data_IF_707948743741
#
_entry.id   IF_707948743741
#
_cell.length_a   1.000
_cell.length_b   1.000
_cell.length_c   1.000
_cell.angle_alpha   90.00
_cell.angle_beta   90.00
_cell.angle_gamma   90.00
#
_symmetry.space_group_name_H-M   'P 1'
#
loop_
_entity.id
_entity.type
_entity.pdbx_description
1 polymer ?
#
# COMPACT_ATOMS: atom_id res chain seq x y z
N UNK A 1 -43.62 -54.76 -12.90
CA UNK A 1 -42.55 -54.88 -11.68
C UNK A 1 -41.65 -53.91 -11.75
N UNK A 2 -41.76 -52.65 -11.59
CA UNK A 2 -40.41 -51.17 -11.87
C UNK A 2 -39.42 -51.27 -10.33
N UNK A 3 -38.58 -52.14 -10.61
CA UNK A 3 -37.56 -51.59 -9.15
C UNK A 3 -36.87 -49.80 -9.36
N UNK A 4 -37.22 -49.39 -7.67
CA UNK A 4 -37.38 -48.38 -7.39
C UNK A 4 -35.56 -48.72 -7.02
N UNK A 5 -34.91 -47.71 -7.51
CA UNK A 5 -33.43 -47.54 -7.15
C UNK A 5 -33.40 -46.86 -6.21
N UNK A 6 -32.53 -47.59 -5.30
CA UNK A 6 -32.34 -46.25 -3.79
C UNK A 6 -31.39 -44.98 -4.59
N UNK A 7 -31.30 -43.79 -4.00
CA UNK A 7 -30.71 -43.08 -4.31
C UNK A 7 -29.15 -43.14 -4.51
N UNK A 8 -28.44 -44.43 -3.80
CA UNK A 8 -26.99 -44.81 -3.69
C UNK A 8 -26.54 -45.57 -5.12
N UNK A 9 -27.69 -46.35 -5.39
CA UNK A 9 -27.59 -46.87 -6.34
C UNK A 9 -27.47 -46.05 -7.52
N UNK A 10 -28.19 -45.31 -7.75
CA UNK A 10 -27.99 -44.47 -9.30
C UNK A 10 -26.65 -43.27 -8.98
N UNK A 11 -26.21 -43.27 -7.70
CA UNK A 11 -24.95 -42.32 -7.76
C UNK A 11 -23.56 -43.10 -7.95
N UNK A 12 -23.84 -44.85 -7.67
CA UNK A 12 -22.91 -45.45 -8.17
C UNK A 12 -22.85 -45.44 -9.24
N UNK A 13 -24.23 -45.91 -10.18
CA UNK A 13 -23.91 -45.84 -11.61
C UNK A 13 -23.83 -44.99 -12.39
N UNK A 14 -24.11 -43.40 -12.00
CA UNK A 14 -23.56 -41.99 -12.41
C UNK A 14 -22.15 -42.07 -12.39
N UNK A 15 -21.07 -42.98 -11.54
CA UNK A 15 -19.62 -42.51 -10.89
C UNK A 15 -19.40 -43.65 -11.82
N UNK A 16 -19.73 -45.00 -12.03
CA UNK A 16 -19.18 -46.11 -12.82
C UNK A 16 -18.94 -45.34 -13.96
N UNK A 17 -20.48 -45.18 -14.92
CA UNK A 17 -20.35 -44.61 -16.21
C UNK A 17 -20.03 -43.42 -16.68
N UNK A 18 -19.68 -42.49 -15.52
CA UNK A 18 -18.25 -41.44 -15.73
C UNK A 18 -17.48 -41.89 -16.01
N UNK A 19 -16.56 -42.84 -14.90
CA UNK A 19 -15.42 -43.83 -14.82
C UNK A 19 -14.87 -44.16 -16.24
N UNK A 20 -15.80 -44.90 -16.63
CA UNK A 20 -16.02 -46.22 -18.03
C UNK A 20 -15.71 -45.23 -18.91
N UNK A 21 -16.60 -43.97 -19.43
CA UNK A 21 -16.60 -43.17 -20.30
C UNK A 21 -15.20 -42.12 -20.42
N UNK A 22 -14.58 -41.94 -19.04
CA UNK A 22 -13.27 -41.62 -19.24
C UNK A 22 -12.08 -42.12 -19.50
N UNK A 23 -12.08 -44.15 -18.99
CA UNK A 23 -11.21 -44.56 -19.80
C UNK A 23 -11.37 -45.46 -20.55
N UNK A 24 -12.51 -44.78 -21.88
CA UNK A 24 -12.56 -45.27 -22.96
C UNK A 24 -12.03 -44.25 -23.86
N UNK A 25 -12.26 -42.80 -23.15
CA UNK A 25 -11.75 -41.48 -23.89
C UNK A 25 -10.76 -41.35 -23.92
N UNK A 26 -9.95 -41.79 -22.36
CA UNK A 26 -8.33 -41.54 -22.37
C UNK A 26 -7.72 -43.06 -23.45
N UNK A 27 -8.31 -44.13 -23.57
CA UNK A 27 -7.97 -44.98 -24.34
C UNK A 27 -7.18 -44.96 -25.56
N UNK A 28 -8.71 -44.03 -26.04
CA UNK A 28 -8.78 -43.25 -27.70
C UNK A 28 -7.92 -42.10 -27.85
N UNK A 29 -7.55 -41.52 -26.66
CA UNK A 29 -7.08 -39.86 -26.94
C UNK A 29 -5.80 -39.90 -26.15
N UNK A 30 -5.01 -40.89 -25.64
CA UNK A 30 -3.94 -40.45 -24.54
C UNK A 30 -3.01 -39.60 -25.25
N UNK A 31 -2.55 -39.49 -26.41
CA UNK A 31 -1.74 -38.68 -26.94
C UNK A 31 -1.99 -37.36 -26.65
N UNK A 32 -3.31 -36.87 -26.95
CA UNK A 32 -4.07 -35.67 -26.59
C UNK A 32 -4.12 -35.23 -24.73
N UNK A 33 -4.53 -36.46 -24.53
CA UNK A 33 -4.75 -36.26 -22.33
C UNK A 33 -2.97 -35.87 -22.30
N UNK A 34 -2.42 -36.81 -22.72
CA UNK A 34 -0.98 -36.69 -22.33
C UNK A 34 -0.01 -34.95 -23.08
N UNK A 35 -0.63 -34.41 -23.92
CA UNK A 35 -0.16 -33.23 -24.42
C UNK A 35 -0.52 -32.23 -23.93
N UNK A 36 -2.14 -32.25 -23.40
CA UNK A 36 -2.83 -31.12 -22.16
C UNK A 36 -2.41 -31.58 -20.50
N UNK A 37 -2.41 -32.80 -20.19
CA UNK A 37 -2.04 -32.72 -19.05
C UNK A 37 -0.37 -32.09 -18.52
N UNK A 38 0.27 -32.47 -19.58
CA UNK A 38 1.91 -31.89 -20.00
C UNK A 38 1.81 -29.95 -20.20
N UNK A 39 0.76 -29.82 -20.85
CA UNK A 39 0.44 -28.01 -20.43
C UNK A 39 0.19 -27.66 -19.61
N UNK A 40 -1.10 -28.85 -19.00
CA UNK A 40 -1.22 -27.89 -17.63
C UNK A 40 0.71 -28.36 -16.54
N UNK A 41 0.93 -28.76 -16.22
CA UNK A 41 1.80 -29.19 -15.67
C UNK A 41 3.06 -27.97 -15.85
N UNK A 42 2.82 -27.72 -17.23
CA UNK A 42 4.13 -27.13 -17.55
C UNK A 42 3.64 -25.31 -16.87
N UNK A 43 2.21 -25.38 -17.31
CA UNK A 43 1.97 -23.86 -16.97
C UNK A 43 2.06 -23.53 -15.01
N UNK A 44 1.76 -25.20 -14.58
CA UNK A 44 1.47 -24.97 -12.64
C UNK A 44 3.44 -24.91 -12.40
N UNK A 45 4.34 -25.38 -13.11
CA UNK A 45 5.36 -25.59 -12.76
C UNK A 45 6.23 -23.74 -13.36
N UNK A 46 5.86 -23.07 -14.23
CA UNK A 46 5.64 -21.37 -14.29
C UNK A 46 5.52 -20.65 -13.37
N UNK A 47 4.08 -21.24 -12.83
CA UNK A 47 3.24 -20.36 -11.79
C UNK A 47 4.11 -20.46 -10.66
N UNK A 48 4.66 -22.13 -10.23
CA UNK A 48 5.56 -21.88 -9.04
C UNK A 48 6.90 -21.31 -8.98
N UNK A 49 7.74 -21.41 -9.99
CA UNK A 49 9.06 -20.99 -10.18
C UNK A 49 8.75 -19.32 -10.12
N UNK A 50 7.62 -19.04 -11.28
CA UNK A 50 7.35 -17.46 -10.78
C UNK A 50 7.25 -16.94 -9.35
N UNK A 51 6.52 -17.36 -8.53
CA UNK A 51 6.09 -17.42 -7.23
C UNK A 51 6.91 -17.13 -6.33
N UNK A 52 7.57 -18.21 -6.00
CA UNK A 52 8.77 -18.74 -5.68
C UNK A 52 10.15 -17.43 -6.26
N UNK A 53 10.29 -17.47 -6.82
CA UNK A 53 11.12 -16.48 -7.41
C UNK A 53 10.55 -14.92 -7.01
N UNK A 54 9.32 -14.71 -7.31
CA UNK A 54 8.67 -13.55 -6.54
C UNK A 54 9.23 -13.25 -5.02
N UNK A 55 8.69 -14.29 -4.31
CA UNK A 55 8.78 -14.45 -2.83
C UNK A 55 9.99 -13.96 -2.58
N UNK A 56 11.10 -14.55 -2.92
CA UNK A 56 12.23 -14.69 -2.56
C UNK A 56 13.12 -12.85 -2.92
N UNK A 57 12.81 -12.66 -4.11
CA UNK A 57 12.98 -10.75 -4.56
C UNK A 57 12.21 -10.19 -3.16
N UNK A 58 11.13 -10.59 -2.69
CA UNK A 58 10.26 -9.85 -1.92
C UNK A 58 11.26 -9.50 -0.36
N UNK A 59 11.31 -10.71 -0.29
CA UNK A 59 12.15 -11.06 0.96
C UNK A 59 14.03 -10.50 1.32
N UNK A 60 14.13 -10.58 0.02
CA UNK A 60 15.50 -9.64 -0.17
C UNK A 60 15.33 -8.26 -0.65
N UNK A 61 14.34 -7.46 -0.78
CA UNK A 61 13.84 -6.02 -0.49
C UNK A 61 13.73 -5.64 0.94
N UNK A 62 12.78 -6.27 1.25
CA UNK A 62 12.60 -6.73 2.77
C UNK A 62 13.74 -6.10 3.50
N UNK A 63 14.89 -6.66 3.37
CA UNK A 63 16.15 -6.40 3.93
C UNK A 63 16.60 -5.70 3.97
N UNK A 64 16.80 -5.37 2.12
CA UNK A 64 17.58 -4.02 2.21
C UNK A 64 17.02 -2.66 2.64
N UNK A 65 15.32 -2.47 2.43
CA UNK A 65 14.45 -1.63 3.31
C UNK A 65 15.05 -1.39 5.04
N UNK A 66 15.37 -2.78 5.54
CA UNK A 66 15.78 -2.98 6.74
C UNK A 66 17.09 -2.26 6.75
N UNK A 67 17.98 -2.18 6.09
CA UNK A 67 18.85 -1.90 6.31
C UNK A 67 19.44 -0.25 5.79
N UNK A 68 18.64 0.01 4.99
CA UNK A 68 18.42 1.56 4.80
C UNK A 68 17.67 2.04 6.04
N UNK A 69 16.83 1.54 6.74
CA UNK A 69 16.27 2.23 7.69
C UNK A 69 16.85 2.40 8.97
N UNK A 70 17.97 1.08 9.27
CA UNK A 70 18.92 0.81 10.17
C UNK A 70 19.54 2.52 10.20
N UNK A 71 20.11 2.82 8.45
CA UNK A 71 20.82 3.75 8.66
C UNK A 71 20.34 5.33 8.62
N UNK A 72 18.51 5.40 8.40
CA UNK A 72 17.94 6.27 8.47
C UNK A 72 17.90 6.57 9.71
N UNK A 73 17.63 5.99 10.80
CA UNK A 73 17.30 5.64 11.94
C UNK A 73 18.55 5.95 13.12
N UNK A 74 19.68 5.70 12.43
CA UNK A 74 21.09 5.86 13.08
C UNK A 74 21.25 6.97 14.22
N UNK A 75 21.96 6.82 15.71
CA UNK A 75 22.47 7.61 16.05
C UNK A 75 23.40 8.77 15.87
N UNK A 76 23.50 9.87 15.84
CA UNK A 76 23.94 10.80 15.18
C UNK A 76 25.42 11.55 16.50
N UNK A 77 26.35 12.15 16.04
CA UNK A 77 27.51 12.92 17.20
C UNK A 77 27.78 12.04 18.35
N UNK A 78 28.03 12.46 19.42
CA UNK A 78 28.49 12.23 20.81
C UNK A 78 27.54 11.96 21.65
N UNK A 79 26.21 11.59 21.19
CA UNK A 79 25.38 11.21 22.25
C UNK A 79 24.77 10.08 21.64
N UNK A 80 25.05 8.70 20.66
CA UNK A 80 24.82 7.59 20.28
C UNK A 80 25.63 7.00 21.04
N UNK A 81 24.71 6.13 21.99
CA UNK A 81 24.98 4.68 22.70
C UNK A 81 26.54 4.23 22.16
N UNK A 82 27.14 3.72 22.91
CA UNK A 82 28.44 3.13 22.84
C UNK A 82 28.33 1.66 22.27
N UNK A 83 27.13 1.24 22.42
CA UNK A 83 26.51 -0.01 21.67
C UNK A 83 26.24 -0.15 20.64
N UNK A 84 25.73 0.60 20.18
CA UNK A 84 25.15 1.59 18.39
C UNK A 84 25.69 0.42 17.52
N UNK A 85 25.39 -0.50 16.78
CA UNK A 85 26.16 -1.30 15.61
C UNK A 85 26.44 -0.67 14.49
N UNK A 86 25.53 1.10 14.15
CA UNK A 86 25.54 1.71 13.27
C UNK A 86 25.56 3.31 13.96
N UNK A 87 26.24 4.42 13.38
CA UNK A 87 26.66 5.36 13.77
C UNK A 87 26.85 6.49 12.80
N UNK A 88 26.73 7.60 13.52
CA UNK A 88 27.26 8.29 11.67
C UNK A 88 27.42 9.73 12.78
N UNK A 89 28.95 10.74 11.75
CA UNK A 89 29.62 11.92 12.61
C UNK A 89 28.15 12.87 13.06
N UNK A 90 27.58 12.69 11.89
CA UNK A 90 26.85 14.12 11.43
C UNK A 90 25.38 13.84 10.91
N UNK A 91 24.48 14.20 10.67
CA UNK A 91 23.24 14.06 10.30
C UNK A 91 22.80 13.96 8.80
N UNK A 92 24.02 14.36 7.87
CA UNK A 92 24.04 14.51 6.35
C UNK A 92 24.84 13.51 5.53
N UNK A 93 26.18 12.78 6.92
CA UNK A 93 26.63 11.48 6.15
C UNK A 93 25.10 10.87 6.69
N UNK A 94 24.38 10.72 7.65
CA UNK A 94 23.49 8.93 8.09
C UNK A 94 22.35 9.06 6.86
N UNK A 95 21.66 10.78 6.57
CA UNK A 95 20.97 10.81 5.38
C UNK A 95 21.30 10.55 4.31
N UNK A 96 22.65 11.09 3.78
CA UNK A 96 23.48 10.25 2.78
C UNK A 96 23.44 8.87 2.60
N UNK A 97 24.19 8.12 3.84
CA UNK A 97 24.09 6.57 3.71
C UNK A 97 22.54 5.68 3.53
N UNK A 98 21.68 6.70 4.48
CA UNK A 98 20.08 6.16 4.16
C UNK A 98 19.30 6.28 2.60
N UNK A 99 19.43 7.74 1.96
CA UNK A 99 19.36 7.54 0.84
C UNK A 99 20.21 6.60 -0.54
N UNK A 100 21.47 6.37 -0.02
CA UNK A 100 22.25 5.25 -1.09
C UNK A 100 21.09 4.09 -1.43
N UNK A 101 21.30 3.75 0.03
CA UNK A 101 19.90 2.65 0.62
C UNK A 101 18.71 2.27 -0.27
N UNK A 102 18.08 3.48 0.25
CA UNK A 102 16.85 3.52 -0.54
C UNK A 102 16.53 3.56 -1.93
N UNK A 103 18.05 4.18 -2.73
CA UNK A 103 17.39 4.25 -4.14
C UNK A 103 18.23 2.75 -4.52
N UNK A 104 19.62 2.45 -3.83
CA UNK A 104 19.78 0.82 -3.91
C UNK A 104 18.44 -0.11 -4.15
N UNK A 105 17.31 0.34 -3.30
CA UNK A 105 16.40 -0.72 -3.18
C UNK A 105 15.14 -0.33 -4.17
N UNK A 106 14.90 0.72 -4.71
CA UNK A 106 14.38 1.34 -5.65
C UNK A 106 14.81 0.93 -7.19
N UNK A 107 15.92 0.94 -7.09
CA UNK A 107 16.57 0.55 -8.55
C UNK A 107 16.36 -0.80 -9.17
N UNK A 108 16.77 -1.84 -7.53
CA UNK A 108 16.49 -3.12 -7.97
C UNK A 108 15.36 -4.14 -7.39
N UNK A 109 14.83 -3.61 -6.81
CA UNK A 109 13.34 -4.28 -6.69
C UNK A 109 12.35 -3.05 -6.57
N UNK A 110 12.37 -2.40 -8.19
CA UNK A 110 11.60 -1.68 -8.30
C UNK A 110 9.97 -1.95 -8.96
N UNK A 111 9.83 -2.70 -9.23
CA UNK A 111 8.18 -4.03 -9.22
C UNK A 111 7.60 -3.92 -7.69
N UNK A 112 8.83 -4.40 -6.57
CA UNK A 112 8.04 -4.57 -5.07
C UNK A 112 7.25 -3.23 -4.42
N UNK A 113 6.49 -3.86 -3.31
CA UNK A 113 6.18 -2.39 -2.72
C UNK A 113 6.93 -1.93 -1.42
N UNK A 114 8.29 -2.86 -1.53
CA UNK A 114 8.86 -2.45 -0.77
C UNK A 114 10.03 -1.42 -1.34
N UNK A 115 9.94 -0.95 -2.84
CA UNK A 115 10.64 0.02 -3.72
C UNK A 115 9.59 1.37 -3.64
N UNK A 116 8.46 1.29 -3.40
CA UNK A 116 7.59 2.23 -2.96
C UNK A 116 7.72 2.98 -1.68
N UNK A 117 8.11 1.97 -0.67
CA UNK A 117 8.42 2.41 0.93
C UNK A 117 9.99 3.07 0.78
N UNK A 118 10.79 2.25 -0.10
CA UNK A 118 11.79 3.22 -0.28
C UNK A 118 12.19 4.97 -0.94
N UNK A 119 10.84 5.05 -1.82
CA UNK A 119 10.79 6.22 -2.72
C UNK A 119 9.96 7.11 -1.31
N UNK A 120 8.94 6.22 -0.78
CA UNK A 120 8.45 7.40 0.65
C UNK A 120 9.48 8.20 1.53
N UNK A 121 10.74 6.92 1.97
CA UNK A 121 11.96 7.27 2.71
C UNK A 121 12.39 8.66 1.59
N UNK A 122 13.20 7.90 0.27
CA UNK A 122 12.69 9.22 -0.27
C UNK A 122 13.10 10.53 -0.34
N UNK A 123 11.36 10.79 -0.59
CA UNK A 123 10.40 12.02 -0.57
C UNK A 123 11.02 12.49 0.46
N UNK A 124 11.14 11.86 2.12
CA UNK A 124 11.59 12.54 3.32
C UNK A 124 12.53 12.96 3.45
N UNK A 125 13.71 12.57 3.24
CA UNK A 125 14.94 12.68 2.81
C UNK A 125 15.37 13.98 1.82
N UNK A 126 14.51 14.06 1.26
CA UNK A 126 14.26 14.97 0.34
C UNK A 126 13.70 16.47 1.13
N UNK A 127 13.13 16.50 1.51
CA UNK A 127 12.49 17.06 2.44
C UNK A 127 13.44 17.52 3.92
N UNK A 128 13.90 16.96 4.68
CA UNK A 128 14.71 16.92 5.43
C UNK A 128 15.99 17.63 4.69
N UNK A 129 16.31 17.75 3.74
CA UNK A 129 17.32 18.36 3.14
C UNK A 129 17.05 19.94 2.74
N UNK A 130 15.34 19.87 2.94
CA UNK A 130 15.05 21.56 2.15
C UNK A 130 14.65 21.60 0.51
N UNK A 131 15.05 20.43 0.09
CA UNK A 131 14.34 20.29 -1.51
C UNK A 131 12.73 19.73 -1.51
N UNK A 132 11.99 20.83 -1.58
CA UNK A 132 10.61 20.44 -1.14
C UNK A 132 10.17 20.03 -2.57
N UNK A 133 10.66 20.60 -3.95
CA UNK A 133 10.39 20.35 -5.04
C UNK A 133 10.52 19.14 -5.12
N UNK A 134 12.10 18.01 -4.65
CA UNK A 134 11.64 16.89 -4.90
C UNK A 134 11.18 16.10 -4.61
N UNK A 135 10.79 16.68 -3.00
CA UNK A 135 9.92 15.41 -2.54
C UNK A 135 8.27 15.57 -2.70
N UNK A 136 8.12 17.16 -3.10
CA UNK A 136 6.76 16.70 -3.61
C UNK A 136 6.61 15.43 -4.85
N UNK A 137 7.28 15.96 -5.86
CA UNK A 137 7.54 14.82 -7.46
C UNK A 137 7.50 13.64 -6.85
N UNK A 138 8.34 13.64 -5.73
CA UNK A 138 8.23 11.75 -5.25
C UNK A 138 7.27 11.15 -4.61
N UNK A 139 6.40 12.13 -3.77
CA UNK A 139 5.15 11.70 -3.27
C UNK A 139 4.26 11.70 -4.30
N UNK A 140 4.13 12.53 -5.74
CA UNK A 140 3.02 12.85 -6.29
C UNK A 140 3.30 11.52 -7.23
N UNK A 141 4.38 10.80 -7.73
CA UNK A 141 4.90 9.71 -8.24
C UNK A 141 4.47 8.69 -7.55
N UNK A 142 4.15 8.54 -6.42
CA UNK A 142 3.61 7.78 -5.13
C UNK A 142 1.78 7.58 -5.15
N UNK A 143 1.13 8.70 -5.11
CA UNK A 143 -0.32 8.66 -4.94
C UNK A 143 -0.93 9.13 -6.75
N UNK A 144 -0.03 8.77 -7.96
CA UNK A 144 -0.54 8.73 -8.69
C UNK A 144 -1.36 7.42 -9.00
N UNK A 145 -0.73 6.52 -8.24
CA UNK A 145 -1.63 5.42 -7.85
C UNK A 145 -2.75 4.87 -6.85
N UNK A 146 -3.97 5.42 -7.55
CA UNK A 146 -5.11 5.45 -6.39
C UNK A 146 -5.51 4.07 -6.01
N UNK A 147 -5.20 3.47 -5.10
CA UNK A 147 -4.80 2.52 -4.35
C UNK A 147 -5.21 2.62 -2.66
N UNK A 148 -6.01 2.54 -2.04
CA UNK A 148 -5.56 1.94 -0.63
C UNK A 148 -4.56 1.55 0.46
N UNK A 149 -3.11 1.53 -0.49
CA UNK A 149 -1.87 0.72 -0.15
C UNK A 149 -1.24 1.70 1.08
N UNK A 150 -0.91 0.94 2.19
CA UNK A 150 -0.63 1.87 3.69
C UNK A 150 0.28 2.81 2.91
N UNK A 151 1.20 2.92 1.94
CA UNK A 151 2.41 3.47 1.66
C UNK A 151 1.77 5.11 0.72
N UNK A 152 0.90 4.40 -0.14
CA UNK A 152 0.34 5.21 -0.78
C UNK A 152 -0.52 6.56 0.40
N UNK A 153 -1.04 5.99 1.00
CA UNK A 153 -1.72 6.69 1.77
C UNK A 153 -1.08 7.43 2.91
N UNK A 154 0.21 7.12 3.42
CA UNK A 154 1.51 7.85 3.94
C UNK A 154 1.95 8.87 3.25
N UNK A 155 1.77 8.38 1.88
CA UNK A 155 2.51 9.20 1.01
C UNK A 155 1.82 10.59 0.55
N UNK A 156 0.35 10.41 0.40
CA UNK A 156 -0.30 11.40 0.28
C UNK A 156 -1.03 12.27 1.57
N UNK A 157 -0.62 11.70 3.18
CA UNK A 157 -0.82 12.69 4.06
C UNK A 157 0.54 13.63 4.12
N UNK A 158 2.00 12.98 3.65
CA UNK A 158 3.11 13.61 3.47
C UNK A 158 3.14 15.10 2.07
N UNK A 159 1.95 14.32 1.23
CA UNK A 159 1.88 15.63 0.44
C UNK A 159 1.06 16.43 0.71
N UNK A 160 -0.15 16.03 1.50
CA UNK A 160 -0.99 16.99 1.85
C UNK A 160 -0.20 17.86 2.72
N UNK A 161 0.17 17.48 3.69
CA UNK A 161 1.51 18.34 4.87
C UNK A 161 2.39 19.58 4.15
N UNK A 162 2.59 19.38 2.86
CA UNK A 162 3.81 20.32 2.20
C UNK A 162 3.10 20.59 1.54
N UNK A 163 2.05 20.63 0.16
CA UNK A 163 0.90 21.46 -0.33
C UNK A 163 0.18 22.28 0.36
N UNK A 164 -0.19 22.34 2.16
CA UNK A 164 -0.47 22.91 2.87
C UNK A 164 0.42 24.04 3.32
N UNK A 165 1.60 23.30 3.56
CA UNK A 165 2.48 24.48 4.17
C UNK A 165 3.50 25.81 2.88
N UNK A 166 3.18 25.07 1.62
CA UNK A 166 3.11 25.69 0.53
C UNK A 166 1.69 26.59 0.22
N UNK A 167 1.20 26.66 0.98
CA UNK A 167 -0.47 27.35 0.81
C UNK A 167 -1.14 27.06 -0.48
N UNK A 168 -0.59 25.69 -0.75
CA UNK A 168 -1.85 25.23 -2.12
C UNK A 168 -2.49 24.48 -1.89
N UNK A 169 -3.34 24.67 -0.61
CA UNK A 169 -4.45 23.84 0.74
C UNK A 169 -5.27 23.52 -0.35
N UNK A 170 -6.09 24.95 -1.56
CA UNK A 170 -7.65 25.23 -1.88
C UNK A 170 -7.17 23.93 -2.84
N UNK A 171 -6.10 24.47 -4.08
CA UNK A 171 -5.99 22.71 -5.34
C UNK A 171 -5.97 21.57 -4.35
N UNK A 172 -6.01 21.24 -3.07
CA UNK A 172 -6.18 20.05 -3.09
C UNK A 172 -7.76 19.50 -2.35
N UNK A 173 -8.49 20.84 -2.42
CA UNK A 173 -9.71 20.42 -2.45
C UNK A 173 -10.90 19.27 -3.27
N UNK A 174 -10.74 19.41 -4.47
CA UNK A 174 -11.38 18.46 -5.38
C UNK A 174 -10.81 16.64 -4.85
N UNK A 175 -9.50 16.80 -5.08
CA UNK A 175 -8.83 15.64 -4.70
C UNK A 175 -9.26 14.74 -3.25
N UNK A 176 -9.15 15.77 -2.41
CA UNK A 176 -9.54 15.49 -1.07
C UNK A 176 -11.42 15.18 -0.84
N UNK A 177 -11.72 16.03 -1.77
CA UNK A 177 -13.60 15.55 -1.60
C UNK A 177 -13.63 14.01 -2.18
N UNK A 178 -12.83 13.89 -3.60
CA UNK A 178 -13.47 12.65 -4.00
C UNK A 178 -12.84 11.49 -2.79
N UNK A 179 -11.74 11.68 -1.89
CA UNK A 179 -11.35 10.84 -1.05
C UNK A 179 -12.66 10.61 0.40
N UNK A 180 -13.09 11.70 0.20
CA UNK A 180 -14.08 11.98 1.71
C UNK A 180 -15.39 10.81 1.26
N UNK A 181 -15.93 11.20 -0.07
CA UNK A 181 -16.79 10.52 -0.61
C UNK A 181 -16.55 9.33 -0.87
N UNK A 182 -15.47 8.55 -0.82
CA UNK A 182 -15.25 7.19 -1.05
C UNK A 182 -14.93 6.97 -2.57
N UNK A 183 -14.79 7.71 -3.10
CA UNK A 183 -14.38 7.53 -4.52
C UNK A 183 -13.33 7.42 -4.87
N UNK A 184 -12.41 7.71 -3.91
CA UNK A 184 -10.78 7.29 -3.94
C UNK A 184 -10.36 7.16 -2.71
N UNK A 185 -10.28 5.75 -2.77
CA UNK A 185 -9.37 4.80 -2.09
C UNK A 185 -7.83 5.54 -1.36
N UNK A 186 -7.31 6.35 -1.42
CA UNK A 186 -5.63 6.93 -1.28
C UNK A 186 -5.69 6.97 0.51
N UNK A 187 -7.20 7.75 1.02
CA UNK A 187 -7.76 8.52 2.37
C UNK A 187 -8.54 7.52 2.81
N UNK A 188 -8.77 7.21 4.12
CA UNK A 188 -10.02 6.67 4.48
C UNK A 188 -11.12 8.22 4.23
N UNK A 189 -12.54 7.94 4.54
CA UNK A 189 -13.02 8.88 4.24
C UNK A 189 -13.17 9.93 5.85
N UNK A 190 -13.01 9.06 6.77
CA UNK A 190 -12.45 9.82 8.04
C UNK A 190 -11.28 11.52 8.08
N UNK A 191 -10.51 10.30 7.54
CA UNK A 191 -9.16 10.86 7.38
C UNK A 191 -9.20 12.42 6.07
N UNK A 192 -9.49 12.05 4.88
CA UNK A 192 -10.18 12.92 4.07
C UNK A 192 -11.02 14.15 4.37
N UNK A 193 -12.02 14.07 5.42
CA UNK A 193 -13.24 14.81 5.84
C UNK A 193 -12.38 15.78 6.73
N UNK A 194 -11.27 15.11 7.88
CA UNK A 194 -10.36 15.59 8.64
C UNK A 194 -9.03 16.67 7.68
N UNK A 195 -8.51 16.26 6.86
CA UNK A 195 -7.82 16.98 6.30
C UNK A 195 -8.35 18.11 5.04
N UNK A 196 -9.44 17.70 4.63
CA UNK A 196 -10.45 18.73 3.98
C UNK A 196 -10.67 20.20 4.99
N UNK A 197 -11.23 19.40 6.13
CA UNK A 197 -11.71 20.36 7.15
C UNK A 197 -10.28 21.79 7.78
N UNK A 198 -9.11 21.06 7.81
CA UNK A 198 -7.27 21.79 7.88
C UNK A 198 -7.80 22.67 6.51
N UNK A 199 -7.62 21.94 5.48
CA UNK A 199 -7.33 23.15 4.58
C UNK A 199 -8.60 24.20 4.72
N UNK A 200 -10.14 24.55 5.47
CA UNK A 200 -10.84 25.18 5.10
C UNK A 200 -10.22 26.42 6.34
N UNK A 201 -9.78 25.35 7.51
CA UNK A 201 -9.22 26.32 8.54
C UNK A 201 -8.29 27.45 7.76
N UNK A 202 -7.17 26.82 7.50
CA UNK A 202 -6.39 27.56 7.04
C UNK A 202 -6.50 28.80 5.79
N UNK A 203 -7.67 28.54 5.07
CA UNK A 203 -8.32 29.70 4.32
C UNK A 203 -9.36 30.70 5.28
N UNK A 204 -9.26 30.21 6.55
CA UNK A 204 -10.14 31.37 6.98
C UNK A 204 -11.45 31.06 6.80
N UNK A 205 -11.80 29.88 6.46
CA UNK A 205 -13.31 29.41 6.30
C UNK A 205 -13.76 28.57 7.43
N UNK A 206 -13.79 29.02 8.75
CA UNK A 206 -14.31 28.48 9.91
C UNK A 206 -15.37 27.79 9.89
N UNK A 207 -16.66 28.31 9.05
CA UNK A 207 -17.96 27.58 8.72
C UNK A 207 -17.79 26.57 7.79
N UNK A 208 -17.12 26.60 7.38
CA UNK A 208 -16.86 25.36 6.60
C UNK A 208 -16.31 23.91 7.03
N UNK A 209 -15.18 24.82 7.57
CA UNK A 209 -14.39 23.76 8.72
C UNK A 209 -15.41 22.80 9.58
N UNK A 210 -15.99 23.74 10.31
CA UNK A 210 -16.67 23.14 11.00
C UNK A 210 -17.63 22.16 10.44
N UNK A 211 -18.40 22.63 9.55
CA UNK A 211 -19.37 21.94 8.74
C UNK A 211 -18.61 20.46 8.77
N UNK A 212 -17.76 20.17 8.45
CA UNK A 212 -16.91 19.04 8.03
C UNK A 212 -16.26 18.47 9.03
N UNK A 213 -15.92 18.70 9.96
CA UNK A 213 -15.80 18.45 11.72
C UNK A 213 -16.78 17.87 12.33
N UNK A 214 -18.10 18.60 12.10
CA UNK A 214 -19.11 17.45 12.51
C UNK A 214 -19.39 16.72 11.80
N UNK A 215 -19.64 16.69 10.25
CA UNK A 215 -19.74 15.47 9.98
C UNK A 215 -18.77 14.11 10.21
N UNK A 216 -17.71 14.86 10.57
CA UNK A 216 -16.90 13.72 10.58
C UNK A 216 -16.79 12.75 12.23
N UNK A 217 -17.33 13.53 13.08
CA UNK A 217 -17.88 12.84 14.40
C UNK A 217 -19.05 12.36 14.87
N UNK A 218 -19.89 12.65 13.42
CA UNK A 218 -21.63 12.06 13.31
C UNK A 218 -21.13 10.75 12.67
N UNK A 219 -20.43 10.78 11.24
CA UNK A 219 -20.25 9.80 10.60
C UNK A 219 -19.39 8.43 11.00
N UNK A 220 -18.47 8.74 11.95
CA UNK A 220 -17.40 8.26 12.15
C UNK A 220 -16.82 8.00 13.57
N UNK A 221 -17.92 7.43 14.25
CA UNK A 221 -17.40 7.24 15.90
C UNK A 221 -16.28 6.69 16.28
N UNK A 222 -15.96 6.02 15.47
CA UNK A 222 -14.24 5.32 15.84
C UNK A 222 -13.29 6.02 15.18
N UNK A 223 -13.78 6.78 14.51
CA UNK A 223 -12.13 7.86 14.16
C UNK A 223 -11.77 8.22 14.80
N UNK A 224 -9.97 8.04 14.25
CA UNK A 224 -8.64 7.84 15.56
C UNK A 224 -9.19 10.02 15.44
N UNK A 225 -9.44 10.55 14.74
CA UNK A 225 -9.97 11.85 13.93
C UNK A 225 -10.93 12.59 15.34
N UNK A 226 -11.40 11.57 15.55
CA UNK A 226 -12.64 12.06 16.35
C UNK A 226 -12.36 13.57 17.41
N UNK A 227 -11.76 13.24 18.52
CA UNK A 227 -11.19 13.87 19.65
C UNK A 227 -10.76 15.38 19.15
N UNK A 228 -10.01 15.18 18.30
CA UNK A 228 -9.07 16.09 17.69
C UNK A 228 -10.32 17.19 17.31
N UNK A 229 -11.31 16.47 16.28
CA UNK A 229 -12.59 17.42 15.63
C UNK A 229 -13.01 18.02 16.76
N UNK A 230 -13.49 17.02 17.70
CA UNK A 230 -13.96 18.10 18.83
C UNK A 230 -13.78 19.00 19.28
N UNK A 231 -12.45 19.32 19.86
CA UNK A 231 -11.15 20.15 20.05
C UNK A 231 -11.84 21.31 19.23
N UNK A 232 -11.53 20.93 17.57
CA UNK A 232 -11.29 21.93 17.09
C UNK A 232 -13.01 23.08 16.42
N UNK A 233 -13.83 22.14 16.83
CA UNK A 233 -15.57 22.37 16.78
C UNK A 233 -15.38 23.34 18.28
N UNK A 234 -15.07 23.05 19.14
CA UNK A 234 -15.28 23.53 20.65
C UNK A 234 -14.88 25.14 20.34
N UNK A 235 -13.49 25.28 19.76
CA UNK A 235 -12.08 26.33 19.88
C UNK A 235 -13.13 27.15 18.64
N UNK A 236 -14.52 27.06 17.98
CA UNK A 236 -14.59 27.72 16.95
C UNK A 236 -16.17 28.40 17.38
N UNK A 237 -16.17 28.07 18.00
CA UNK A 237 -17.84 28.58 18.88
C UNK A 237 -17.73 29.80 19.88
#
# INVERSE_FOLDING_TARGET
MGRRLTRKQIKRDQFVSFVDRGIHWLGQNWRQAAIGLGGVLGVALVWWGATALLASRQDSAAQAVGEALEAYEAPVGGSAPADAAIKFATDTERLAAAEKGFQAVKSRYWLTPQARMAELFLARIAVDRGDQVQAIKLLEGITSRRTDDPVVRLAMLDLIRLRLAKGEGVQLVPELEGMASGKDPRLPRDAALFQLARVWEREGKAEEASRLFRKLVEDFPDSPYRSEAQQRLASAS
#
